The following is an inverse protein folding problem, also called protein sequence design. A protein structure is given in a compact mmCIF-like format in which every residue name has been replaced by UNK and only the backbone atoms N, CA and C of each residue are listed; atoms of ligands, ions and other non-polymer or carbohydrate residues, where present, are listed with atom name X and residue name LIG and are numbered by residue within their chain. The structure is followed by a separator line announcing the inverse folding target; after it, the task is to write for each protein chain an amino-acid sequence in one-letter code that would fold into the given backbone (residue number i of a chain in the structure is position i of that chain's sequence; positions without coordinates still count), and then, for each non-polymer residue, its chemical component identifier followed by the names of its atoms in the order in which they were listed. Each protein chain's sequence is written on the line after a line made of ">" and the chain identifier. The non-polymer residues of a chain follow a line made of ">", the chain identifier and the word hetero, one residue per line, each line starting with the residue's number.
data_IF_723223946756
#
_entry.id   IF_723223946756
#
_cell.length_a   1.000
_cell.length_b   1.000
_cell.length_c   1.000
_cell.angle_alpha   90.00
_cell.angle_beta   90.00
_cell.angle_gamma   90.00
#
_symmetry.space_group_name_H-M   'P 1'
#
loop_
_entity.id
_entity.type
_entity.pdbx_description
1 polymer ?
#
# COMPACT_ATOMS: atom_id res chain seq x y z
N UNK A 1 -12.52 -10.72 -23.43
CA UNK A 1 -13.16 -10.58 -22.47
C UNK A 1 -14.55 -10.97 -22.58
N UNK A 2 -15.07 -12.40 -22.09
CA UNK A 2 -16.37 -12.74 -22.73
C UNK A 2 -17.62 -11.74 -22.91
N UNK A 3 -18.26 -12.22 -23.87
CA UNK A 3 -19.71 -11.23 -23.88
C UNK A 3 -20.21 -11.56 -23.11
N UNK A 4 -20.92 -12.93 -22.35
CA UNK A 4 -21.37 -12.60 -21.35
C UNK A 4 -20.54 -11.53 -20.27
N UNK A 5 -19.78 -12.25 -19.76
CA UNK A 5 -18.77 -11.04 -18.80
C UNK A 5 -19.08 -9.09 -19.22
N UNK A 6 -19.06 -9.10 -20.31
CA UNK A 6 -19.38 -7.81 -20.76
C UNK A 6 -20.40 -7.43 -20.23
N UNK A 7 -21.85 -8.26 -20.59
CA UNK A 7 -23.23 -7.70 -20.18
C UNK A 7 -23.46 -8.12 -18.96
N UNK A 8 -22.29 -8.90 -17.98
CA UNK A 8 -22.46 -8.43 -16.85
C UNK A 8 -22.28 -7.19 -16.06
N UNK A 9 -21.16 -7.07 -16.63
CA UNK A 9 -20.26 -5.30 -16.13
C UNK A 9 -21.27 -4.54 -16.61
N UNK A 10 -21.93 -4.47 -17.63
CA UNK A 10 -22.33 -3.31 -17.90
C UNK A 10 -24.06 -3.11 -17.21
N UNK A 11 -24.36 -4.28 -17.03
CA UNK A 11 -25.90 -4.42 -16.29
C UNK A 11 -25.41 -3.69 -15.12
N UNK A 12 -24.47 -4.31 -14.35
CA UNK A 12 -24.30 -4.42 -12.79
C UNK A 12 -23.09 -2.90 -12.84
N UNK A 13 -22.40 -2.44 -13.44
CA UNK A 13 -21.68 -1.71 -13.86
C UNK A 13 -21.65 -1.17 -15.17
N UNK A 14 -22.57 -0.30 -15.57
CA UNK A 14 -22.79 0.34 -16.80
C UNK A 14 -21.57 1.45 -16.89
N UNK A 15 -21.52 2.08 -15.65
CA UNK A 15 -20.45 2.97 -15.41
C UNK A 15 -18.65 2.23 -15.44
N UNK A 16 -19.00 1.01 -15.30
CA UNK A 16 -17.75 0.45 -14.50
C UNK A 16 -16.48 0.78 -16.00
N UNK A 17 -16.44 0.93 -16.84
CA UNK A 17 -15.74 1.43 -18.08
C UNK A 17 -15.13 2.66 -17.44
N UNK A 18 -15.90 3.44 -17.11
CA UNK A 18 -15.88 5.03 -17.22
C UNK A 18 -14.86 4.81 -15.59
N UNK A 19 -15.59 4.41 -14.64
CA UNK A 19 -14.70 4.01 -13.38
C UNK A 19 -13.54 3.56 -13.39
N UNK A 20 -13.26 2.21 -14.16
CA UNK A 20 -12.00 2.00 -14.85
C UNK A 20 -11.17 2.42 -15.10
N UNK A 21 -11.41 3.50 -16.07
CA UNK A 21 -10.59 4.97 -16.45
C UNK A 21 -9.95 5.57 -15.81
N UNK A 22 -11.07 5.92 -14.57
CA UNK A 22 -10.58 7.32 -13.37
C UNK A 22 -9.56 5.85 -12.36
N UNK A 23 -9.70 5.24 -12.25
CA UNK A 23 -8.62 4.12 -11.39
C UNK A 23 -7.41 4.38 -12.05
N UNK A 24 -7.78 4.13 -13.38
CA UNK A 24 -6.36 4.02 -13.98
C UNK A 24 -5.49 5.04 -14.34
N UNK A 25 -6.25 6.33 -14.42
CA UNK A 25 -5.33 7.52 -14.73
C UNK A 25 -5.15 8.30 -12.93
N UNK A 26 -5.96 7.61 -12.14
CA UNK A 26 -5.45 8.42 -10.81
C UNK A 26 -4.56 7.25 -10.66
N UNK A 27 -3.91 5.82 -10.72
CA UNK A 27 -2.44 5.40 -10.55
C UNK A 27 -1.98 6.04 -11.52
N UNK A 28 -2.18 6.34 -12.84
CA UNK A 28 -0.86 6.99 -13.48
C UNK A 28 -0.53 8.04 -13.05
N UNK A 29 -1.45 8.94 -12.29
CA UNK A 29 -0.77 10.80 -11.99
C UNK A 29 -0.34 9.97 -10.51
N UNK A 30 -0.28 8.99 -9.52
CA UNK A 30 0.09 8.87 -8.38
C UNK A 30 1.44 7.49 -8.24
N UNK A 31 1.86 7.65 -9.90
CA UNK A 31 2.68 6.53 -9.81
C UNK A 31 4.22 6.52 -9.14
N UNK A 32 4.43 7.84 -8.65
CA UNK A 32 5.60 8.37 -7.93
C UNK A 32 5.76 7.73 -7.15
N UNK A 33 4.74 7.99 -5.95
CA UNK A 33 4.49 8.03 -4.81
C UNK A 33 3.70 6.45 -4.00
N UNK A 34 3.17 6.14 -5.46
CA UNK A 34 3.09 4.52 -4.68
C UNK A 34 4.13 3.57 -5.13
N UNK A 35 5.22 4.15 -6.03
CA UNK A 35 5.67 3.30 -6.10
C UNK A 35 7.06 3.45 -4.82
N UNK A 36 6.79 4.24 -4.12
CA UNK A 36 7.79 4.43 -2.97
C UNK A 36 6.81 4.14 -1.68
N UNK A 37 5.88 3.63 -1.30
CA UNK A 37 4.88 2.89 -0.75
C UNK A 37 5.24 1.58 -1.02
N UNK A 38 5.23 1.17 -2.00
CA UNK A 38 5.37 -0.18 -2.35
C UNK A 38 6.85 -0.82 -1.80
N UNK A 39 8.01 0.51 -2.07
CA UNK A 39 8.87 -0.08 -1.77
C UNK A 39 9.41 0.20 -0.11
N UNK A 40 8.82 0.22 0.72
CA UNK A 40 8.38 0.77 1.86
C UNK A 40 7.98 -0.33 2.77
N UNK A 41 6.82 -0.85 1.97
CA UNK A 41 6.06 -2.02 2.15
C UNK A 41 6.86 -3.75 2.07
N UNK A 42 7.82 -3.40 1.08
CA UNK A 42 8.75 -4.64 0.47
C UNK A 42 9.49 -4.12 1.57
N UNK A 43 10.17 -3.48 2.37
CA UNK A 43 11.74 -3.35 3.28
C UNK A 43 10.71 -3.45 4.54
N UNK A 44 9.58 -3.21 5.11
CA UNK A 44 9.20 -3.45 6.16
C UNK A 44 8.98 -4.74 6.21
N UNK A 45 8.48 -5.83 4.85
CA UNK A 45 7.99 -7.16 5.04
C UNK A 45 9.45 -7.63 5.30
N UNK A 46 10.19 -7.27 4.86
CA UNK A 46 11.94 -7.82 5.12
C UNK A 46 12.32 -7.61 6.10
N UNK A 47 11.93 -6.65 6.93
CA UNK A 47 12.40 -6.12 8.56
C UNK A 47 11.73 -7.42 9.27
N UNK A 48 10.12 -7.36 9.06
CA UNK A 48 9.43 -8.46 9.87
C UNK A 48 9.61 -9.90 9.73
N UNK A 49 10.07 -10.00 8.78
CA UNK A 49 11.17 -11.93 8.84
C UNK A 49 12.07 -11.96 9.34
N UNK A 50 12.93 -11.34 8.86
CA UNK A 50 14.42 -11.08 9.71
C UNK A 50 14.38 -11.48 10.91
N UNK A 51 13.39 -10.11 11.79
CA UNK A 51 13.19 -10.38 13.22
C UNK A 51 12.09 -11.22 14.04
N UNK A 52 11.84 -12.13 12.71
CA UNK A 52 10.27 -12.81 13.10
C UNK A 52 9.66 -12.38 13.88
N UNK A 53 8.29 -11.35 12.99
CA UNK A 53 8.00 -10.41 13.89
C UNK A 53 6.22 -10.57 13.18
N UNK A 54 5.12 -10.87 14.17
CA UNK A 54 3.78 -11.00 13.59
C UNK A 54 3.33 -9.17 13.17
N UNK A 55 2.19 -8.84 12.54
CA UNK A 55 2.01 -7.57 12.41
C UNK A 55 1.62 -7.61 13.40
N UNK A 56 0.75 -7.96 14.62
CA UNK A 56 0.76 -7.25 15.64
C UNK A 56 1.61 -6.89 16.48
N UNK A 57 3.17 -7.59 16.77
CA UNK A 57 4.48 -7.25 17.79
C UNK A 57 4.78 -5.72 16.60
N UNK A 58 4.71 -5.84 15.26
CA UNK A 58 4.91 -4.70 14.60
C UNK A 58 4.54 -3.81 14.84
N UNK A 59 2.87 -4.22 15.11
CA UNK A 59 2.29 -2.28 15.57
C UNK A 59 2.87 -1.73 16.73
N UNK A 60 3.14 -3.20 17.97
CA UNK A 60 3.66 -2.38 19.03
C UNK A 60 5.03 -1.33 18.59
N UNK A 61 5.96 -2.22 17.96
CA UNK A 61 7.13 -1.30 17.94
C UNK A 61 6.68 0.02 17.35
N UNK A 62 5.51 -0.04 16.45
CA UNK A 62 5.26 1.35 15.72
C UNK A 62 4.01 2.05 16.48
N UNK A 63 4.04 1.70 17.62
CA UNK A 63 2.55 2.12 18.36
C UNK A 63 1.92 2.59 17.35
N UNK A 64 1.17 1.56 16.91
CA UNK A 64 0.24 2.29 15.98
C UNK A 64 -0.73 0.17 15.93
N UNK A 65 -2.07 0.45 14.82
CA UNK A 65 -2.94 -0.83 15.35
C UNK A 65 -2.49 -1.73 14.36
N UNK A 66 -2.69 -2.55 14.71
CA UNK A 66 -2.39 -4.29 13.36
C UNK A 66 -3.14 -3.74 12.23
N UNK A 67 -3.80 -3.19 12.35
CA UNK A 67 -4.92 -2.75 10.69
C UNK A 67 -4.23 -1.85 10.15
N UNK A 68 -3.20 -1.25 10.84
CA UNK A 68 -2.58 0.14 10.14
C UNK A 68 -1.29 -0.74 9.35
N UNK A 69 -0.58 -1.33 10.46
CA UNK A 69 0.53 -2.36 9.71
C UNK A 69 -0.20 -2.76 8.43
N UNK A 70 -1.12 -3.65 8.49
CA UNK A 70 -1.78 -4.39 7.37
C UNK A 70 -2.01 -3.03 6.15
N UNK A 71 -2.22 -2.13 6.09
CA UNK A 71 -2.43 -0.63 5.34
C UNK A 71 -1.00 -1.07 4.81
N UNK A 72 -0.17 -0.28 5.23
CA UNK A 72 1.28 -0.43 5.51
C UNK A 72 1.98 -1.64 4.17
N UNK A 73 1.47 -2.69 5.00
CA UNK A 73 2.41 -3.76 4.04
C UNK A 73 1.43 -4.10 2.47
N UNK A 74 -0.06 -3.78 2.30
CA UNK A 74 -0.50 -3.39 1.13
C UNK A 74 0.29 -2.53 -0.27
N UNK A 75 1.10 -2.08 0.00
CA UNK A 75 2.11 -0.48 -0.71
C UNK A 75 1.39 0.38 -1.11
N UNK A 76 0.15 0.69 -1.02
CA UNK A 76 -0.93 1.75 -1.09
C UNK A 76 -1.02 2.78 -0.40
N UNK A 77 -0.53 2.71 0.52
CA UNK A 77 -0.86 3.83 2.09
C UNK A 77 -0.10 4.95 1.50
N UNK A 78 -0.70 6.08 1.97
CA UNK A 78 -0.26 7.08 1.28
C UNK A 78 0.52 7.82 3.00
N UNK A 79 2.00 7.53 3.32
CA UNK A 79 2.50 7.39 4.34
C UNK A 79 2.67 8.72 4.47
N UNK A 80 2.52 9.59 5.93
CA UNK A 80 2.65 11.02 6.04
C UNK A 80 4.18 10.53 6.59
N UNK A 81 5.41 11.30 6.85
CA UNK A 81 6.15 11.85 7.13
C UNK A 81 6.56 11.36 8.61
N UNK A 82 5.88 11.62 9.35
CA UNK A 82 5.91 10.76 10.44
C UNK A 82 6.16 9.61 10.43
N UNK A 83 4.88 8.48 9.77
CA UNK A 83 5.06 7.67 9.71
C UNK A 83 6.01 7.15 8.91
N UNK A 84 6.51 7.55 8.08
CA UNK A 84 8.21 7.35 7.55
C UNK A 84 9.25 7.32 8.22
N UNK A 85 9.48 8.29 9.32
CA UNK A 85 10.62 8.44 10.00
C UNK A 85 10.71 7.45 11.46
N UNK A 86 9.05 7.22 11.80
CA UNK A 86 8.73 6.17 12.88
C UNK A 86 9.50 4.73 11.99
N UNK A 87 8.96 4.80 10.64
CA UNK A 87 9.29 3.16 9.65
C UNK A 87 11.06 3.28 10.25
N UNK A 88 11.63 4.07 9.15
CA UNK A 88 13.07 4.47 9.36
C UNK A 88 14.02 3.97 10.71
N UNK A 89 13.13 4.70 12.10
CA UNK A 89 13.40 4.42 13.26
C UNK A 89 13.66 2.53 13.72
N UNK A 90 12.66 2.37 13.38
CA UNK A 90 12.21 1.10 14.04
C UNK A 90 13.33 0.05 12.76
N UNK A 91 13.22 0.35 11.68
CA UNK A 91 13.49 -1.13 11.02
C UNK A 91 15.11 -0.55 10.64
N UNK A 92 15.45 0.76 10.99
CA UNK A 92 17.27 0.80 10.97
C UNK A 92 17.46 1.28 9.24
N UNK A 93 16.29 1.83 8.51
CA UNK A 93 17.01 1.80 7.24
C UNK A 93 16.14 2.97 7.00
N UNK A 94 16.92 3.75 5.57
CA UNK A 94 16.53 4.93 5.27
C UNK A 94 15.63 5.13 4.14
N UNK A 95 14.75 5.79 4.22
CA UNK A 95 13.38 5.63 2.95
C UNK A 95 13.68 6.92 2.41
N UNK A 96 14.12 8.19 3.38
CA UNK A 96 13.90 9.65 2.64
C UNK A 96 15.59 9.82 2.27
N UNK A 97 15.66 10.14 1.27
CA UNK A 97 17.03 10.38 1.23
C UNK A 97 17.22 12.49 0.79
N UNK A 98 17.82 12.87 1.93
CA UNK A 98 18.25 14.44 2.02
C UNK A 98 19.38 14.65 1.54
#
# INVERSE_FOLDING_TARGET
>A
MKQKTLEYLEQHQSKTPSKWREEAEWRRENKAWLRHSQHIAIAVLSYMKSENLTQTAMAERLNCTQQYVSKILHGSENLSLETITKLEIVTGKQFIVC
#
